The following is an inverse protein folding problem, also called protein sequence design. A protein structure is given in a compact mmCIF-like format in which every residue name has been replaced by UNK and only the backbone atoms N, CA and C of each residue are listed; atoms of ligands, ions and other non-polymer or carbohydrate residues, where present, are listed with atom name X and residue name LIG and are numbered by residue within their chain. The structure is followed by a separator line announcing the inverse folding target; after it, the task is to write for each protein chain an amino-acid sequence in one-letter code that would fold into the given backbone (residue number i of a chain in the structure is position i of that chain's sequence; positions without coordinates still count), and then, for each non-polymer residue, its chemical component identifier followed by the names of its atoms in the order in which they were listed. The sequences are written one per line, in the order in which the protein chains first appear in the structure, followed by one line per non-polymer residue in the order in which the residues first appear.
data_IF_452365865386
#
_entry.id   IF_452365865386
#
_cell.length_a   1.000
_cell.length_b   1.000
_cell.length_c   1.000
_cell.angle_alpha   90.00
_cell.angle_beta   90.00
_cell.angle_gamma   90.00
#
_symmetry.space_group_name_H-M   'P 1'
#
loop_
_entity.id
_entity.type
_entity.pdbx_description
1 polymer ?
#
# COMPACT_ATOMS: atom_id res chain seq x y z
N UNK A 1 3.81 21.76 -5.37
CA UNK A 1 2.55 21.59 -4.97
C UNK A 1 1.18 21.41 -5.13
N UNK A 2 1.13 22.14 -6.74
CA UNK A 2 -0.40 21.65 -6.86
C UNK A 2 -0.68 20.60 -7.68
N UNK A 3 0.32 20.50 -8.37
CA UNK A 3 0.50 18.78 -9.01
C UNK A 3 0.15 17.95 -8.04
N UNK A 4 0.35 17.76 -6.91
CA UNK A 4 0.86 16.88 -5.82
C UNK A 4 -0.58 16.98 -4.89
N UNK A 5 -1.43 18.20 -4.87
CA UNK A 5 -2.62 18.54 -4.25
C UNK A 5 -3.34 17.57 -5.58
N UNK A 6 -3.42 18.29 -6.34
CA UNK A 6 -4.08 17.20 -7.76
C UNK A 6 -4.23 15.57 -7.96
N UNK A 7 -3.09 15.39 -7.64
CA UNK A 7 -2.85 13.81 -7.38
C UNK A 7 -3.68 13.73 -6.18
N UNK A 8 -3.58 14.01 -4.89
CA UNK A 8 -4.39 13.26 -3.58
C UNK A 8 -5.90 13.79 -4.34
N UNK A 9 -6.13 14.90 -4.39
CA UNK A 9 -7.95 15.41 -4.64
C UNK A 9 -8.18 13.81 -5.95
N UNK A 10 -7.22 13.63 -7.34
CA UNK A 10 -7.34 12.38 -7.52
C UNK A 10 -7.28 10.85 -6.74
N UNK A 11 -6.64 11.17 -6.31
CA UNK A 11 -7.10 9.62 -5.03
C UNK A 11 -8.82 10.14 -4.16
N UNK A 12 -8.72 11.17 -4.10
CA UNK A 12 -10.23 11.34 -2.93
C UNK A 12 -11.47 11.26 -4.18
N UNK A 13 -11.14 11.61 -5.56
CA UNK A 13 -12.27 10.36 -6.38
C UNK A 13 -12.10 9.05 -6.61
N UNK A 14 -11.23 8.53 -6.39
CA UNK A 14 -11.32 7.23 -6.23
C UNK A 14 -11.66 6.83 -5.20
N UNK A 15 -11.59 7.26 -3.70
CA UNK A 15 -12.20 6.70 -2.46
C UNK A 15 -13.86 6.96 -2.56
N UNK A 16 -14.35 7.89 -3.49
CA UNK A 16 -15.20 8.41 -3.84
C UNK A 16 -15.77 7.38 -4.78
N UNK A 17 -15.23 6.71 -5.64
CA UNK A 17 -15.98 5.87 -6.83
C UNK A 17 -16.30 4.86 -6.11
N UNK A 18 -15.19 4.26 -5.09
CA UNK A 18 -15.53 3.10 -4.76
C UNK A 18 -16.90 3.18 -3.36
N UNK A 19 -17.19 4.40 -3.16
CA UNK A 19 -18.53 4.49 -2.09
C UNK A 19 -19.56 4.08 -3.21
N UNK A 20 -19.42 5.23 -4.55
CA UNK A 20 -20.34 5.33 -5.27
C UNK A 20 -21.15 3.91 -5.75
N UNK A 21 -20.19 2.72 -5.65
CA UNK A 21 -20.91 1.94 -5.52
C UNK A 21 -22.13 1.27 -4.63
N UNK A 22 -21.85 1.61 -3.35
CA UNK A 22 -22.56 1.08 -2.33
C UNK A 22 -23.85 2.10 -2.55
N UNK A 23 -23.68 3.69 -2.70
CA UNK A 23 -25.01 4.78 -2.96
C UNK A 23 -25.55 3.89 -4.10
N UNK A 24 -25.44 3.58 -5.29
CA UNK A 24 -26.04 2.94 -6.40
C UNK A 24 -26.71 1.71 -5.97
N UNK A 25 -25.91 0.77 -5.66
CA UNK A 25 -26.60 -0.55 -5.44
C UNK A 25 -26.93 -1.12 -3.99
N UNK A 26 -27.22 0.06 -2.98
CA UNK A 26 -27.53 -0.03 -1.56
C UNK A 26 -26.42 -1.39 -1.04
N UNK A 27 -27.18 -1.55 0.44
CA UNK A 27 -26.76 -2.76 1.15
C UNK A 27 -26.96 -4.36 0.19
N UNK A 28 -27.95 -4.47 -0.48
CA UNK A 28 -28.78 -5.54 -1.39
C UNK A 28 -29.88 -6.45 -0.64
N UNK A 29 -30.93 -6.97 -1.36
CA UNK A 29 -32.10 -7.45 -0.62
C UNK A 29 -31.57 -8.14 0.36
N UNK A 30 -30.54 -9.16 0.12
CA UNK A 30 -30.16 -10.25 0.89
C UNK A 30 -29.89 -9.65 2.79
N UNK A 31 -29.03 -8.55 2.50
CA UNK A 31 -28.79 -7.56 3.80
C UNK A 31 -29.85 -7.23 4.55
N UNK A 32 -30.76 -6.65 3.66
CA UNK A 32 -31.90 -5.90 4.66
C UNK A 32 -32.70 -6.69 5.19
N UNK A 33 -32.90 -8.09 4.97
CA UNK A 33 -33.74 -9.67 4.79
C UNK A 33 -33.38 -10.10 6.11
N UNK A 34 -31.85 -9.63 6.73
CA UNK A 34 -31.24 -9.85 8.12
C UNK A 34 -31.79 -8.86 8.99
N UNK A 35 -32.59 -7.77 8.69
CA UNK A 35 -32.85 -6.56 9.73
C UNK A 35 -34.25 -6.76 10.47
N UNK A 36 -34.42 -6.70 11.73
CA UNK A 36 -36.15 -6.58 12.35
C UNK A 36 -37.05 -5.92 11.50
N UNK A 37 -36.29 -4.71 10.70
CA UNK A 37 -37.16 -3.55 10.43
C UNK A 37 -37.95 -4.33 8.99
N UNK A 38 -37.59 -5.21 8.31
CA UNK A 38 -37.80 -6.45 7.24
C UNK A 38 -38.17 -7.44 7.41
N UNK A 39 -38.26 -7.89 8.51
CA UNK A 39 -39.03 -9.15 9.04
C UNK A 39 -38.02 -10.33 9.30
N UNK A 40 -36.60 -9.69 9.41
CA UNK A 40 -35.53 -10.56 9.77
C UNK A 40 -35.92 -11.29 11.23
N UNK A 41 -35.95 -12.80 10.94
CA UNK A 41 -36.08 -13.50 12.06
C UNK A 41 -35.03 -14.36 12.92
N UNK A 42 -33.93 -14.24 13.69
CA UNK A 42 -32.82 -15.12 13.89
C UNK A 42 -33.00 -16.14 13.68
N UNK A 43 -32.29 -17.35 13.84
CA UNK A 43 -32.74 -18.44 13.86
C UNK A 43 -31.17 -19.34 13.86
N UNK A 44 -31.10 -19.59 14.46
CA UNK A 44 -29.33 -20.17 15.07
C UNK A 44 -29.73 -21.61 14.53
N UNK A 45 -30.12 -22.38 13.81
CA UNK A 45 -30.30 -23.54 13.31
C UNK A 45 -29.87 -23.56 11.89
N UNK A 46 -30.45 -22.33 10.92
CA UNK A 46 -29.54 -21.92 9.48
C UNK A 46 -28.26 -21.23 9.56
N UNK A 47 -28.11 -20.13 10.66
CA UNK A 47 -26.97 -20.00 10.71
C UNK A 47 -25.65 -21.11 11.12
N UNK A 48 -26.40 -22.42 12.19
CA UNK A 48 -25.40 -23.52 11.98
C UNK A 48 -25.16 -24.07 10.71
N UNK A 49 -26.22 -24.44 10.27
CA UNK A 49 -26.24 -25.28 8.64
C UNK A 49 -25.62 -24.15 7.74
N UNK A 50 -25.05 -22.94 7.68
CA UNK A 50 -24.85 -22.26 7.13
C UNK A 50 -22.94 -22.55 6.59
N UNK A 51 -22.67 -22.51 8.50
CA UNK A 51 -21.28 -22.58 8.92
C UNK A 51 -20.77 -23.96 8.30
N UNK A 52 -21.64 -24.64 8.43
CA UNK A 52 -21.73 -26.22 8.18
C UNK A 52 -20.97 -26.15 6.41
N UNK A 53 -22.10 -25.83 5.95
CA UNK A 53 -21.41 -25.89 4.27
C UNK A 53 -20.70 -25.27 4.05
N UNK A 54 -20.41 -23.69 4.14
CA UNK A 54 -19.08 -23.04 4.10
C UNK A 54 -17.97 -24.06 4.41
N UNK A 55 -18.26 -24.93 5.87
CA UNK A 55 -16.58 -25.73 6.18
C UNK A 55 -16.72 -26.53 5.28
N UNK A 56 -17.71 -27.20 4.81
CA UNK A 56 -17.57 -28.12 3.70
C UNK A 56 -17.17 -27.53 2.34
N UNK A 57 -17.44 -26.92 2.07
CA UNK A 57 -17.01 -25.83 0.66
C UNK A 57 -15.52 -26.26 0.77
N UNK A 58 -15.17 -25.32 1.78
CA UNK A 58 -13.47 -25.35 2.66
C UNK A 58 -12.65 -26.51 2.58
N UNK A 59 -13.56 -27.95 2.38
CA UNK A 59 -12.90 -29.36 2.51
C UNK A 59 -12.95 -29.75 0.71
N UNK A 60 -12.38 -30.52 0.71
CA UNK A 60 -12.85 -31.74 -0.97
C UNK A 60 -14.07 -32.22 -0.65
N UNK A 61 -15.03 -32.35 -0.11
CA UNK A 61 -15.84 -32.65 -0.33
C UNK A 61 -17.34 -32.90 -0.77
N UNK A 62 -16.87 -33.99 -1.70
CA UNK A 62 -17.59 -34.22 -3.37
C UNK A 62 -19.14 -34.35 -2.97
N UNK A 63 -19.68 -34.16 -2.37
CA UNK A 63 -21.05 -33.44 -2.33
C UNK A 63 -22.00 -33.02 -3.88
N UNK A 64 -22.56 -33.18 -4.49
CA UNK A 64 -23.14 -32.56 -5.36
C UNK A 64 -24.02 -32.07 -4.62
N UNK A 65 -24.34 -31.02 -4.03
CA UNK A 65 -25.49 -29.85 -4.12
C UNK A 65 -25.59 -29.46 -5.51
N UNK A 66 -26.21 -29.94 -6.21
CA UNK A 66 -26.94 -28.79 -7.38
C UNK A 66 -26.69 -27.31 -7.00
N UNK A 67 -25.74 -26.47 -7.45
CA UNK A 67 -25.83 -25.32 -7.42
C UNK A 67 -26.65 -24.89 -8.57
N UNK A 68 -27.94 -24.20 -8.13
CA UNK A 68 -28.92 -23.17 -8.62
C UNK A 68 -27.47 -22.37 -9.65
N UNK A 69 -27.07 -22.70 -10.30
CA UNK A 69 -26.02 -21.83 -11.03
C UNK A 69 -27.38 -20.53 -11.49
N UNK A 70 -27.60 -19.18 -11.22
CA UNK A 70 -28.37 -18.89 -11.14
C UNK A 70 -28.26 -17.79 -13.16
N UNK A 71 -28.48 -18.36 -13.49
CA UNK A 71 -28.33 -17.93 -14.53
C UNK A 71 -28.25 -16.41 -15.27
N UNK A 72 -28.86 -15.65 -14.34
CA UNK A 72 -28.88 -14.17 -14.34
C UNK A 72 -27.71 -13.65 -14.82
N UNK A 73 -27.27 -13.00 -15.71
CA UNK A 73 -26.07 -12.04 -16.13
C UNK A 73 -25.79 -10.89 -14.91
N UNK A 74 -25.22 -11.15 -14.19
CA UNK A 74 -24.64 -10.42 -12.83
C UNK A 74 -24.50 -9.38 -13.48
N UNK A 75 -24.71 -8.13 -13.24
CA UNK A 75 -24.09 -6.65 -13.68
C UNK A 75 -23.27 -6.46 -13.46
N UNK A 76 -22.59 -6.12 -15.14
CA UNK A 76 -20.76 -5.59 -15.08
C UNK A 76 -20.48 -4.29 -14.70
N UNK A 77 -21.70 -3.48 -14.27
CA UNK A 77 -21.35 -2.00 -13.86
C UNK A 77 -20.46 -1.39 -12.64
N UNK A 78 -20.54 -2.62 -11.45
CA UNK A 78 -19.97 -2.35 -10.40
C UNK A 78 -18.53 -2.55 -10.36
N UNK A 79 -17.92 -3.42 -11.65
CA UNK A 79 -16.46 -4.46 -11.37
C UNK A 79 -16.02 -3.23 -12.59
N UNK A 80 -16.91 -2.69 -13.93
CA UNK A 80 -16.32 -1.51 -14.27
C UNK A 80 -15.91 -0.09 -13.57
N UNK A 81 -16.79 -0.03 -12.84
CA UNK A 81 -16.77 1.27 -11.54
C UNK A 81 -15.71 0.98 -10.71
N UNK A 82 -14.64 0.26 -10.31
CA UNK A 82 -14.39 -0.65 -9.52
C UNK A 82 -12.77 -0.21 -10.45
N UNK A 83 -12.66 -0.86 -11.65
CA UNK A 83 -12.05 -0.81 -12.71
C UNK A 83 -10.95 0.51 -12.92
N UNK A 84 -12.79 1.34 -13.36
CA UNK A 84 -11.91 3.11 -13.29
C UNK A 84 -11.46 3.44 -12.10
N UNK A 85 -11.94 3.34 -11.13
CA UNK A 85 -11.77 3.45 -9.84
C UNK A 85 -9.94 3.38 -9.34
N UNK A 86 -9.99 2.26 -9.61
CA UNK A 86 -8.45 1.94 -9.62
C UNK A 86 -7.43 2.20 -10.40
N UNK A 87 -8.02 2.32 -11.78
CA UNK A 87 -6.61 3.88 -12.51
C UNK A 87 -7.00 4.96 -12.03
N UNK A 88 -7.90 5.30 -11.73
CA UNK A 88 -7.77 7.05 -11.03
C UNK A 88 -6.90 7.30 -9.86
N UNK A 89 -7.00 6.12 -8.66
CA UNK A 89 -6.37 5.62 -7.82
C UNK A 89 -5.01 5.64 -8.47
N UNK A 90 -4.31 4.81 -9.23
CA UNK A 90 -3.20 4.75 -9.95
C UNK A 90 -2.45 5.76 -10.19
N UNK A 91 -3.47 6.87 -11.18
CA UNK A 91 -2.81 8.16 -11.50
C UNK A 91 -2.52 9.39 -10.41
N UNK A 92 -3.45 9.47 -9.50
CA UNK A 92 -3.18 10.00 -8.52
C UNK A 92 -2.20 9.67 -7.60
N UNK A 93 -2.02 8.34 -7.37
CA UNK A 93 -1.04 7.79 -6.58
C UNK A 93 0.37 7.94 -6.82
N UNK A 94 0.68 7.36 -8.37
CA UNK A 94 1.65 8.18 -8.75
C UNK A 94 2.19 9.80 -8.99
N UNK A 95 1.44 10.61 -8.92
CA UNK A 95 1.74 12.26 -8.90
C UNK A 95 1.89 12.05 -7.31
N UNK A 96 1.45 11.80 -6.86
CA UNK A 96 1.44 12.07 -5.19
C UNK A 96 3.03 11.62 -5.11
N UNK A 97 3.24 10.51 -5.00
CA UNK A 97 4.78 9.64 -4.78
C UNK A 97 5.86 10.35 -5.32
N UNK A 98 5.26 10.30 -6.90
CA UNK A 98 6.78 11.43 -7.70
C UNK A 98 7.28 12.47 -7.19
N UNK A 99 6.19 13.10 -6.93
CA UNK A 99 6.25 14.63 -6.97
C UNK A 99 6.79 14.87 -5.71
N UNK A 100 5.86 14.13 -4.72
CA UNK A 100 5.93 14.42 -3.33
C UNK A 100 7.62 14.61 -2.79
N UNK A 101 7.82 12.88 -3.03
CA UNK A 101 9.77 13.20 -2.82
C UNK A 101 10.29 14.09 -3.25
N UNK A 102 10.18 14.62 -4.82
CA UNK A 102 11.02 15.27 -5.19
C UNK A 102 11.35 16.72 -4.72
N UNK A 103 9.68 17.10 -4.77
CA UNK A 103 9.65 18.44 -3.91
C UNK A 103 9.86 18.80 -2.00
N UNK A 104 10.22 17.69 -1.45
CA UNK A 104 10.55 16.92 -0.19
C UNK A 104 12.49 17.25 -0.42
N UNK A 105 12.78 16.26 -1.61
CA UNK A 105 14.27 16.65 -1.28
C UNK A 105 14.72 18.02 -1.77
N UNK A 106 14.21 18.90 -2.73
CA UNK A 106 14.10 20.11 -3.75
C UNK A 106 14.24 21.43 -2.40
N UNK A 107 13.42 21.29 -1.65
CA UNK A 107 13.14 21.79 -0.01
C UNK A 107 13.46 22.19 0.98
N UNK A 108 14.71 20.87 0.99
CA UNK A 108 15.27 20.35 2.19
C UNK A 108 16.83 20.21 2.17
N UNK A 109 17.72 20.82 3.29
CA UNK A 109 18.56 20.44 2.80
C UNK A 109 19.47 19.73 2.95
N UNK A 110 20.44 19.06 1.99
CA UNK A 110 20.98 17.75 1.46
C UNK A 110 21.53 17.17 3.02
N UNK A 111 21.80 17.66 3.42
CA UNK A 111 22.31 16.80 4.97
C UNK A 111 20.55 16.51 5.63
N UNK A 112 19.76 16.85 5.88
CA UNK A 112 18.43 16.78 6.12
C UNK A 112 17.99 15.79 5.77
N UNK A 113 17.89 15.77 4.53
CA UNK A 113 17.10 15.06 2.99
C UNK A 113 16.77 13.98 3.33
N UNK A 114 18.06 12.92 3.50
CA UNK A 114 17.62 11.56 3.98
C UNK A 114 17.16 11.17 5.05
N UNK A 115 16.55 11.74 6.44
CA UNK A 115 15.73 11.57 7.09
C UNK A 115 14.74 12.34 7.10
N UNK A 116 14.36 13.24 6.71
CA UNK A 116 13.00 13.22 5.81
C UNK A 116 12.35 12.32 4.83
N UNK A 117 12.95 11.91 4.35
CA UNK A 117 13.18 10.49 3.34
C UNK A 117 12.43 9.71 4.12
N UNK A 118 13.57 8.91 4.67
CA UNK A 118 13.03 7.88 5.93
C UNK A 118 12.10 8.07 6.61
N UNK A 119 11.98 9.37 7.57
CA UNK A 119 10.30 9.07 8.17
C UNK A 119 9.19 8.90 7.16
N UNK A 120 9.02 9.60 6.12
CA UNK A 120 8.28 9.19 5.19
C UNK A 120 7.76 8.09 4.81
N UNK A 121 8.79 7.55 4.30
CA UNK A 121 9.30 6.00 4.21
C UNK A 121 8.31 4.98 5.45
N UNK A 122 9.24 5.38 6.54
CA UNK A 122 8.33 4.68 7.60
C UNK A 122 6.91 4.98 8.04
N UNK A 123 6.81 6.22 8.31
CA UNK A 123 5.18 6.87 7.97
C UNK A 123 4.10 5.70 6.85
N UNK A 124 4.63 5.30 5.70
CA UNK A 124 3.89 4.33 4.82
C UNK A 124 3.72 3.22 5.18
N UNK A 125 5.18 2.82 5.62
CA UNK A 125 4.67 1.44 6.43
C UNK A 125 4.08 1.15 7.84
N UNK A 126 3.55 2.18 8.25
CA UNK A 126 2.26 2.16 9.29
C UNK A 126 0.96 2.29 8.61
N UNK A 127 0.88 2.63 7.22
CA UNK A 127 -0.44 2.61 6.39
C UNK A 127 -1.40 1.35 7.00
N UNK A 128 -0.66 0.49 6.18
CA UNK A 128 -1.26 -1.08 6.09
C UNK A 128 -2.03 -1.22 8.16
N UNK A 129 -1.17 -1.10 8.64
CA UNK A 129 -1.75 -1.43 9.96
C UNK A 129 -2.77 -0.23 10.61
N UNK A 130 -2.74 0.92 10.02
CA UNK A 130 -3.87 2.05 10.65
C UNK A 130 -5.43 1.35 9.85
N UNK A 131 -4.84 1.45 8.21
CA UNK A 131 -5.77 0.68 7.25
C UNK A 131 -6.55 -0.33 7.54
N UNK A 132 -5.94 -1.44 8.11
CA UNK A 132 -6.29 -2.69 8.70
C UNK A 132 -7.32 -2.34 10.11
N UNK A 133 -6.55 -1.49 10.62
CA UNK A 133 -7.41 -1.06 11.93
C UNK A 133 -8.89 -0.25 11.50
N UNK A 134 -9.05 0.68 10.52
CA UNK A 134 -9.85 1.54 10.12
C UNK A 134 -11.35 0.15 9.76
N UNK A 135 -10.23 -0.41 8.88
CA UNK A 135 -11.39 -1.69 8.53
C UNK A 135 -12.28 -2.74 9.44
N UNK A 136 -11.28 -2.86 9.51
CA UNK A 136 -11.72 -3.55 11.24
C UNK A 136 -12.81 -3.03 11.80
N UNK A 137 -12.54 -1.84 12.60
CA UNK A 137 -13.71 -0.79 12.90
C UNK A 137 -14.67 -0.65 12.05
N UNK A 138 -14.92 -0.66 11.08
CA UNK A 138 -15.87 -0.28 9.72
C UNK A 138 -16.45 -1.63 9.55
N UNK A 139 -15.99 -3.15 9.29
CA UNK A 139 -16.66 -3.75 9.10
C UNK A 139 -17.36 -4.21 10.37
N UNK A 140 -16.85 -4.18 11.81
CA UNK A 140 -17.91 -4.16 13.24
C UNK A 140 -18.77 -3.40 12.98
N UNK A 141 -19.16 -2.90 12.33
CA UNK A 141 -19.90 -1.65 11.86
C UNK A 141 -21.32 -2.48 11.17
N UNK A 142 -22.56 -2.83 10.95
CA UNK A 142 -23.45 -3.36 10.24
C UNK A 142 -24.11 -2.44 8.52
N UNK A 143 -24.17 -3.23 7.78
CA UNK A 143 -24.05 -2.08 6.48
C UNK A 143 -24.58 -0.96 6.01
N UNK A 144 -26.02 -1.20 7.13
CA UNK A 144 -26.81 -0.17 7.24
C UNK A 144 -27.16 -0.08 8.59
N UNK A 145 -26.55 0.85 9.38
CA UNK A 145 -25.99 1.62 10.65
C UNK A 145 -27.30 1.82 11.08
N UNK A 146 -28.31 2.65 10.76
CA UNK A 146 -29.70 2.63 10.90
C UNK A 146 -30.90 1.29 11.17
N UNK A 147 -30.19 0.36 10.66
CA UNK A 147 -31.00 -0.44 10.79
C UNK A 147 -30.62 -1.54 11.88
N UNK A 148 -31.41 -2.26 12.63
CA UNK A 148 -31.11 -3.50 13.58
C UNK A 148 -31.13 -4.86 13.17
N UNK A 149 -29.49 -5.05 13.35
CA UNK A 149 -29.53 -6.58 12.13
C UNK A 149 -30.22 -7.68 13.09
N UNK A 150 -30.39 -8.50 12.86
CA UNK A 150 -30.72 -10.24 13.78
C UNK A 150 -29.77 -10.75 13.83
N UNK A 151 -28.95 -10.98 13.08
CA UNK A 151 -27.54 -11.37 13.08
C UNK A 151 -26.35 -10.98 13.47
N UNK A 152 -25.61 -11.97 14.42
CA UNK A 152 -24.31 -11.66 14.86
C UNK A 152 -23.09 -11.24 14.45
N UNK A 153 -22.20 -10.58 14.06
CA UNK A 153 -20.78 -10.11 13.44
C UNK A 153 -20.18 -11.71 13.44
N UNK A 154 -20.31 -13.06 14.11
CA UNK A 154 -19.95 -14.40 14.07
C UNK A 154 -20.36 -14.47 12.71
N UNK A 155 -21.70 -14.30 12.65
CA UNK A 155 -22.55 -14.94 11.17
C UNK A 155 -22.11 -14.70 9.90
N UNK A 156 -21.47 -15.82 9.00
CA UNK A 156 -21.34 -15.52 7.53
C UNK A 156 -21.93 -14.33 7.03
N UNK A 157 -23.16 -14.47 7.01
CA UNK A 157 -23.92 -13.08 6.15
C UNK A 157 -23.98 -11.99 6.82
N UNK A 158 -22.64 -11.76 7.63
CA UNK A 158 -22.97 -10.18 8.54
C UNK A 158 -22.01 -9.33 7.19
N UNK A 159 -22.24 -8.49 6.69
CA UNK A 159 -22.24 -7.53 5.65
C UNK A 159 -21.54 -6.07 6.42
N UNK A 160 -20.35 -5.85 6.94
CA UNK A 160 -19.63 -4.29 7.47
C UNK A 160 -19.97 -3.55 6.10
N UNK A 161 -20.03 -2.35 7.53
CA UNK A 161 -20.49 -0.94 6.74
C UNK A 161 -18.87 -0.66 5.92
N UNK A 162 -18.21 -1.16 5.25
CA UNK A 162 -16.57 -1.00 4.33
C UNK A 162 -17.01 0.42 3.37
N UNK A 163 -17.69 0.92 3.80
CA UNK A 163 -18.05 2.32 2.53
C UNK A 163 -17.76 3.31 3.85
N UNK A 164 -18.09 3.10 4.82
CA UNK A 164 -17.75 4.50 6.26
C UNK A 164 -15.79 4.54 5.88
N UNK A 165 -15.44 3.53 5.96
CA UNK A 165 -13.76 3.79 5.69
C UNK A 165 -13.29 4.41 4.59
N UNK A 166 -14.32 4.22 3.26
CA UNK A 166 -13.51 5.17 2.11
C UNK A 166 -13.98 6.58 2.48
N UNK A 167 -14.97 6.90 2.95
CA UNK A 167 -15.84 8.46 3.25
C UNK A 167 -14.02 8.99 4.30
N UNK A 168 -14.22 8.54 5.36
CA UNK A 168 -12.88 8.76 5.98
C UNK A 168 -12.00 8.91 5.40
N UNK A 169 -11.09 8.53 4.77
CA UNK A 169 -10.30 8.37 3.60
C UNK A 169 -10.38 9.46 2.62
N UNK A 170 -11.31 9.74 2.42
CA UNK A 170 -11.17 10.84 1.30
C UNK A 170 -11.50 12.12 1.55
N UNK A 171 -12.36 11.99 3.13
CA UNK A 171 -12.56 13.34 3.74
C UNK A 171 -10.53 13.94 4.71
N UNK A 172 -10.02 13.00 4.65
CA UNK A 172 -8.70 13.74 5.41
C UNK A 172 -7.90 13.80 4.20
N UNK A 173 -7.98 13.48 3.20
CA UNK A 173 -7.11 13.49 2.29
C UNK A 173 -7.68 14.27 1.51
N UNK A 174 -8.73 14.91 0.73
CA UNK A 174 -9.27 16.21 0.72
C UNK A 174 -8.96 17.32 1.29
N UNK A 175 -9.00 17.31 2.77
CA UNK A 175 -8.38 18.65 3.46
C UNK A 175 -6.52 18.91 3.89
N UNK A 176 -5.92 17.62 3.66
CA UNK A 176 -4.57 17.57 3.41
C UNK A 176 -3.97 18.11 2.13
N UNK A 177 -4.95 17.44 1.25
CA UNK A 177 -4.72 17.45 -0.54
C UNK A 177 -4.42 19.05 -0.69
N UNK A 178 -6.03 19.74 -0.07
CA UNK A 178 -6.02 21.18 0.11
C UNK A 178 -5.16 21.89 0.87
N UNK A 179 -4.88 21.98 1.78
CA UNK A 179 -3.32 22.35 2.47
C UNK A 179 -1.94 22.10 1.93
N UNK A 180 -1.66 20.60 1.24
CA UNK A 180 -0.58 20.98 0.26
C UNK A 180 -0.64 21.92 -1.30
N UNK A 181 -2.17 22.22 -1.73
CA UNK A 181 -2.26 23.02 -2.08
C UNK A 181 -1.98 24.40 -2.64
N UNK A 182 -1.58 24.89 -0.67
CA UNK A 182 -1.62 26.00 -0.99
C UNK A 182 0.52 26.59 -0.78
N UNK A 183 0.79 25.53 -0.60
CA UNK A 183 2.37 25.84 -0.39
C UNK A 183 3.02 26.26 -1.34
N UNK A 184 4.03 27.05 -1.14
CA UNK A 184 4.53 27.82 -2.71
C UNK A 184 5.09 26.70 -2.91
N UNK A 185 5.82 26.94 -4.35
CA UNK A 185 6.70 25.98 -5.61
C UNK A 185 8.27 25.59 -4.09
N UNK A 186 8.64 26.56 -4.12
CA UNK A 186 9.49 26.66 -3.35
C UNK A 186 9.66 27.54 -1.88
N UNK A 187 9.89 26.84 -0.81
CA UNK A 187 9.80 27.11 0.04
C UNK A 187 10.92 28.52 1.06
N UNK A 188 10.58 29.29 1.40
CA UNK A 188 11.34 30.89 1.78
C UNK A 188 12.96 30.22 2.06
N UNK A 189 12.80 29.34 3.21
CA UNK A 189 14.56 29.00 3.28
C UNK A 189 15.36 28.03 2.35
N UNK A 190 14.66 27.22 1.39
CA UNK A 190 15.07 26.88 0.65
C UNK A 190 15.93 27.80 -0.83
N UNK A 191 14.37 29.05 -1.32
CA UNK A 191 14.76 30.27 -2.15
C UNK A 191 16.30 31.12 -1.45
N UNK A 192 16.33 31.60 -0.07
CA UNK A 192 17.52 31.77 0.16
C UNK A 192 18.60 31.50 0.38
N UNK A 193 18.76 30.04 0.40
CA UNK A 193 19.76 28.98 0.03
C UNK A 193 20.54 28.88 -1.01
N UNK A 194 19.39 29.31 -2.13
CA UNK A 194 19.72 28.58 -3.57
C UNK A 194 20.43 30.47 -4.27
N UNK A 195 19.64 31.54 -3.70
CA UNK A 195 20.01 32.70 -4.04
C UNK A 195 21.79 32.48 -3.54
N UNK A 196 22.12 32.45 -2.21
CA UNK A 196 23.60 32.74 -1.84
C UNK A 196 24.35 31.35 -2.46
N UNK A 197 23.92 30.47 -2.62
CA UNK A 197 24.62 29.37 -4.27
C UNK A 197 25.15 30.01 -5.21
N UNK A 198 24.00 31.07 -5.79
CA UNK A 198 24.57 31.78 -7.13
C UNK A 198 25.00 32.69 -7.14
N UNK A 199 25.00 33.75 -5.61
CA UNK A 199 25.63 34.51 -5.86
C UNK A 199 27.39 34.28 -5.40
N UNK A 200 27.51 32.85 -4.55
CA UNK A 200 29.06 32.50 -4.14
C UNK A 200 29.34 31.64 -6.23
N UNK A 201 28.89 31.36 -6.82
CA UNK A 201 28.62 30.89 -8.07
C UNK A 201 29.26 32.31 -9.44
N UNK A 202 28.20 33.48 -9.06
CA UNK A 202 28.96 34.31 -9.56
C UNK A 202 30.10 35.07 -9.17
N UNK A 203 30.26 35.55 -7.87
CA UNK A 203 31.69 35.42 -6.73
C UNK A 203 32.71 34.61 -7.57
N UNK A 204 32.54 33.02 -8.02
CA UNK A 204 33.75 32.21 -8.44
C UNK A 204 34.14 32.63 -9.52
N UNK A 205 33.41 33.39 -10.39
CA UNK A 205 33.46 33.49 -11.69
C UNK A 205 33.28 32.70 -13.10
N UNK A 206 31.95 31.86 -12.58
CA UNK A 206 31.30 30.47 -13.26
C UNK A 206 30.11 30.90 -13.80
N UNK A 207 29.97 32.33 -14.50
CA UNK A 207 28.98 32.99 -15.10
C UNK A 207 28.26 32.28 -16.64
N UNK A 208 29.38 31.41 -17.06
CA UNK A 208 29.49 31.18 -18.58
C UNK A 208 27.92 30.33 -19.03
N UNK A 209 27.45 29.90 -18.08
CA UNK A 209 25.98 29.07 -18.24
C UNK A 209 24.92 29.94 -17.08
N UNK A 210 24.24 30.70 -18.33
CA UNK A 210 22.90 31.21 -18.22
C UNK A 210 22.12 30.37 -18.05
N UNK A 211 21.57 29.62 -17.39
CA UNK A 211 20.77 28.90 -17.36
C UNK A 211 19.13 29.58 -17.57
N UNK A 212 19.22 29.70 -19.02
CA UNK A 212 17.86 30.08 -19.60
C UNK A 212 17.36 29.10 -19.06
N UNK A 213 15.83 29.70 -18.61
CA UNK A 213 14.73 28.94 -17.82
C UNK A 213 13.94 28.14 -18.94
N UNK A 214 14.51 26.91 -18.93
CA UNK A 214 14.30 25.80 -19.97
C UNK A 214 12.69 25.75 -19.54
N UNK A 215 12.29 26.18 -20.98
CA UNK A 215 10.91 26.31 -21.15
C UNK A 215 10.40 24.51 -21.68
N UNK A 216 10.13 24.48 -20.06
CA UNK A 216 9.86 22.91 -20.01
C UNK A 216 9.05 22.26 -21.48
N UNK A 217 9.22 21.84 -22.26
CA UNK A 217 8.97 20.87 -23.48
C UNK A 217 8.89 19.71 -23.56
N UNK A 218 7.72 18.56 -24.21
CA UNK A 218 7.78 17.08 -23.78
C UNK A 218 8.81 16.64 -25.02
N UNK A 219 9.42 17.56 -25.76
CA UNK A 219 10.63 17.28 -26.40
C UNK A 219 11.82 17.50 -25.64
N UNK A 220 11.93 18.31 -24.75
CA UNK A 220 12.92 18.25 -23.80
C UNK A 220 13.12 17.25 -22.73
N UNK A 221 11.53 17.03 -21.88
CA UNK A 221 11.04 15.46 -21.78
C UNK A 221 11.88 14.28 -21.92
N UNK A 222 11.33 14.15 -23.45
CA UNK A 222 12.00 12.87 -24.12
C UNK A 222 13.09 13.11 -24.67
N UNK A 223 13.71 13.80 -24.50
CA UNK A 223 15.38 13.97 -24.64
C UNK A 223 16.02 14.01 -23.59
N UNK A 224 15.54 14.36 -22.34
CA UNK A 224 16.03 13.84 -20.93
C UNK A 224 16.11 12.42 -21.11
N UNK A 225 14.41 11.69 -20.91
CA UNK A 225 14.65 10.17 -21.03
C UNK A 225 15.41 9.75 -21.43
N UNK A 226 15.74 9.50 -22.96
CA UNK A 226 16.80 9.33 -23.86
C UNK A 226 18.13 9.42 -23.23
N UNK A 227 18.60 10.22 -22.75
CA UNK A 227 19.59 10.62 -21.81
C UNK A 227 19.74 9.88 -20.86
N UNK A 228 18.54 9.76 -19.52
CA UNK A 228 18.65 8.70 -18.59
C UNK A 228 18.70 7.08 -19.12
N UNK A 229 18.39 6.94 -20.50
CA UNK A 229 18.21 5.46 -20.90
C UNK A 229 19.73 4.77 -21.28
N UNK A 230 20.19 6.12 -21.71
CA UNK A 230 21.44 5.94 -21.90
C UNK A 230 23.00 5.97 -21.29
N UNK A 231 22.38 6.33 -19.86
CA UNK A 231 23.41 5.92 -18.88
C UNK A 231 23.17 4.93 -18.04
N UNK A 232 24.10 4.08 -18.53
CA UNK A 232 24.62 2.57 -17.97
C UNK A 232 24.50 1.93 -16.39
N UNK A 233 25.11 3.39 -16.17
CA UNK A 233 25.01 3.41 -14.47
C UNK A 233 23.75 3.19 -13.77
N UNK A 234 22.74 4.53 -14.52
CA UNK A 234 21.34 4.24 -13.99
C UNK A 234 20.66 2.79 -14.57
N UNK A 235 21.25 2.36 -15.58
CA UNK A 235 20.34 1.38 -16.13
C UNK A 235 20.76 0.38 -15.34
N UNK A 236 22.20 -0.03 -14.90
CA UNK A 236 22.48 -1.26 -14.38
C UNK A 236 21.58 -1.19 -12.87
N UNK A 237 21.71 0.03 -12.36
CA UNK A 237 21.14 -0.04 -10.63
C UNK A 237 19.66 0.36 -10.55
N UNK A 238 19.20 0.36 -11.67
CA UNK A 238 17.69 0.10 -12.10
C UNK A 238 17.39 -1.26 -11.71
N UNK A 239 17.79 -2.02 -13.06
CA UNK A 239 17.49 -3.25 -13.44
C UNK A 239 18.25 -4.35 -12.09
N UNK A 240 19.30 -4.09 -11.62
CA UNK A 240 19.58 -4.30 -9.96
C UNK A 240 18.05 -4.45 -9.43
N UNK A 241 17.53 -3.10 -9.30
CA UNK A 241 16.65 -2.83 -8.22
C UNK A 241 15.47 -3.73 -8.73
N UNK A 242 14.86 -3.93 -9.96
CA UNK A 242 13.59 -4.90 -10.43
C UNK A 242 14.28 -6.36 -9.96
N UNK A 243 14.82 -6.66 -9.98
CA UNK A 243 15.33 -7.85 -9.87
C UNK A 243 15.35 -8.19 -8.46
N UNK A 244 16.13 -7.15 -7.81
CA UNK A 244 15.91 -7.92 -6.16
C UNK A 244 14.42 -7.56 -5.65
N UNK A 245 13.33 -6.68 -6.41
CA UNK A 245 12.47 -6.84 -5.90
C UNK A 245 11.31 -7.91 -6.33
N UNK A 246 11.72 -8.37 -7.74
CA UNK A 246 11.19 -9.80 -8.26
C UNK A 246 11.50 -10.59 -7.15
N UNK A 247 12.99 -10.68 -6.52
CA UNK A 247 13.17 -12.01 -5.71
C UNK A 247 12.85 -12.01 -4.29
N UNK A 248 12.55 -10.81 -4.24
CA UNK A 248 12.44 -10.58 -2.67
C UNK A 248 10.24 -10.14 -2.55
N UNK A 249 10.06 -9.84 -3.42
CA UNK A 249 8.44 -9.72 -3.28
C UNK A 249 7.72 -11.10 -3.09
N UNK A 250 7.92 -12.10 -3.66
CA UNK A 250 7.06 -13.22 -3.42
C UNK A 250 7.21 -13.90 -1.83
N UNK A 251 8.78 -13.47 -1.69
CA UNK A 251 9.07 -14.21 0.02
C UNK A 251 8.39 -13.25 1.00
N UNK A 252 8.19 -11.84 0.53
CA UNK A 252 7.48 -11.12 1.71
C UNK A 252 5.73 -11.49 1.54
N UNK A 253 5.08 -11.89 0.55
CA UNK A 253 3.59 -12.24 0.56
C UNK A 253 3.28 -13.37 1.08
N UNK A 254 4.42 -14.44 0.71
CA UNK A 254 4.10 -15.68 0.88
C UNK A 254 4.69 -15.92 2.31
N UNK A 255 5.21 -15.12 3.11
CA UNK A 255 6.05 -15.94 4.37
C UNK A 255 4.98 -16.00 5.28
N UNK A 256 3.82 -15.47 5.41
CA UNK A 256 2.75 -16.05 6.57
C UNK A 256 2.45 -17.23 6.07
N UNK A 257 1.95 -17.67 4.72
CA UNK A 257 2.07 -19.12 4.16
C UNK A 257 2.63 -20.39 4.57
N UNK A 258 3.68 -18.97 4.12
CA UNK A 258 4.62 -20.85 4.49
C UNK A 258 5.25 -20.87 6.42
N UNK A 259 4.67 -20.01 6.96
CA UNK A 259 5.06 -20.30 8.33
C UNK A 259 3.55 -20.83 8.79
N UNK A 260 2.43 -20.55 8.01
CA UNK A 260 1.41 -21.64 8.43
C UNK A 260 1.29 -23.12 8.08
N UNK A 261 1.96 -23.48 7.13
CA UNK A 261 2.12 -24.48 6.20
C UNK A 261 2.65 -25.54 7.09
N UNK A 262 4.19 -25.23 6.97
CA UNK A 262 5.74 -25.59 7.63
C UNK A 262 5.42 -25.78 8.90
N UNK A 263 5.17 -24.86 9.52
CA UNK A 263 4.99 -24.67 11.31
C UNK A 263 3.98 -25.19 11.90
N UNK A 264 2.45 -25.61 11.01
CA UNK A 264 1.52 -25.83 11.85
C UNK A 264 0.90 -24.72 12.46
N UNK A 265 0.84 -23.49 11.88
CA UNK A 265 0.37 -22.14 12.95
C UNK A 265 -1.03 -21.71 12.48
N UNK A 266 -1.78 -21.10 13.36
CA UNK A 266 -2.54 -20.42 12.82
C UNK A 266 -2.54 -19.20 11.64
N UNK A 267 -3.64 -18.95 10.63
CA UNK A 267 -2.96 -17.97 9.83
C UNK A 267 -3.18 -16.34 10.72
N UNK A 268 -3.74 -16.14 11.70
CA UNK A 268 -3.80 -15.34 12.58
C UNK A 268 -2.41 -14.98 13.38
N UNK A 269 -1.73 -15.94 13.84
CA UNK A 269 -0.23 -16.31 14.26
C UNK A 269 0.86 -15.50 13.45
N UNK A 270 0.63 -16.50 12.07
CA UNK A 270 1.62 -16.50 10.83
C UNK A 270 1.45 -14.68 10.72
N UNK A 271 0.44 -14.30 10.86
CA UNK A 271 0.62 -13.32 9.81
C UNK A 271 0.93 -11.78 11.27
N UNK A 272 0.38 -12.21 11.82
CA UNK A 272 0.88 -10.68 13.28
C UNK A 272 2.27 -11.35 13.21
N UNK A 273 3.27 -12.25 14.07
CA UNK A 273 4.40 -12.31 13.34
C UNK A 273 5.08 -11.61 12.92
N UNK A 274 4.95 -12.27 11.43
CA UNK A 274 5.68 -11.54 10.18
C UNK A 274 5.16 -10.11 9.91
N UNK A 275 4.08 -9.76 10.31
CA UNK A 275 3.51 -7.92 10.21
C UNK A 275 4.44 -7.37 11.57
N UNK A 276 4.55 -7.79 13.19
CA UNK A 276 5.23 -7.41 13.25
C UNK A 276 7.02 -6.92 13.50
N UNK A 277 7.58 -8.22 13.18
CA UNK A 277 8.71 -7.97 13.36
C UNK A 277 9.31 -7.17 11.62
N UNK A 278 9.09 -7.39 10.41
CA UNK A 278 8.42 -6.61 9.40
C UNK A 278 8.47 -5.08 9.79
N UNK A 279 7.34 -4.58 10.71
CA UNK A 279 7.30 -3.26 10.92
C UNK A 279 8.43 -2.53 11.72
N UNK A 280 8.71 -3.80 13.07
CA UNK A 280 9.92 -2.60 13.60
C UNK A 280 11.47 -3.35 12.85
N UNK A 281 11.16 -4.42 12.46
CA UNK A 281 12.86 -4.38 12.02
C UNK A 281 13.08 -3.20 10.95
N UNK A 282 11.84 -2.76 9.67
CA UNK A 282 11.99 -2.03 8.78
C UNK A 282 11.89 -0.63 9.42
N UNK A 283 11.11 -0.53 10.49
CA UNK A 283 11.46 0.94 11.62
C UNK A 283 12.31 1.02 11.81
N UNK A 284 13.80 0.03 12.59
CA UNK A 284 14.78 0.39 12.99
C UNK A 284 15.64 0.34 11.79
N UNK A 285 15.16 0.15 10.63
CA UNK A 285 16.86 0.02 9.36
C UNK A 285 16.14 1.50 8.55
N UNK A 286 14.72 1.48 8.32
CA UNK A 286 14.79 2.68 7.77
C UNK A 286 15.22 4.27 8.22
N UNK A 287 14.57 4.56 9.58
CA UNK A 287 15.19 5.50 10.02
C UNK A 287 16.87 5.30 10.93
N UNK A 288 17.09 4.72 10.92
CA UNK A 288 18.69 3.89 11.14
C UNK A 288 19.17 4.53 9.94
N UNK A 289 19.03 4.16 9.32
CA UNK A 289 20.03 4.39 7.66
C UNK A 289 19.32 5.79 7.60
N UNK A 290 18.64 6.75 7.48
CA UNK A 290 18.19 8.19 7.25
C UNK A 290 19.08 8.61 8.19
N UNK A 291 19.29 8.91 9.47
CA UNK A 291 19.97 9.05 10.76
C UNK A 291 22.03 8.78 9.84
N UNK A 292 21.97 7.85 9.85
CA UNK A 292 23.70 7.12 9.80
C UNK A 292 23.93 8.36 8.35
N UNK A 293 23.03 8.06 7.49
CA UNK A 293 23.47 8.75 5.86
C UNK A 293 23.52 10.29 5.82
N UNK A 294 22.43 10.81 6.94
CA UNK A 294 22.22 11.88 7.40
C UNK A 294 24.09 12.46 8.32
N UNK A 295 24.18 11.85 9.05
CA UNK A 295 25.56 12.11 10.10
C UNK A 295 26.93 12.41 9.38
N UNK A 296 26.80 10.30 9.18
CA UNK A 296 27.93 10.06 8.97
C UNK A 296 28.51 10.70 7.00
N UNK A 297 27.41 10.84 5.82
CA UNK A 297 27.58 11.56 4.91
C UNK A 297 28.54 10.33 3.96
N UNK A 298 28.12 9.26 3.91
CA UNK A 298 29.09 8.07 3.49
C UNK A 298 28.89 8.58 1.58
N UNK A 299 30.19 7.89 1.41
CA UNK A 299 30.34 7.94 -0.04
C UNK A 299 29.41 7.14 -1.00
N UNK A 300 29.10 7.67 -2.03
CA UNK A 300 27.84 6.93 -3.04
C UNK A 300 28.24 5.42 -3.33
N UNK A 301 29.95 5.11 -3.67
CA UNK A 301 30.93 4.08 -4.27
C UNK A 301 30.21 2.90 -2.31
N UNK A 302 30.69 3.50 -1.45
CA UNK A 302 30.36 2.68 -0.05
C UNK A 302 28.75 2.43 0.10
N UNK A 303 27.98 2.94 -0.11
CA UNK A 303 26.55 2.76 -0.27
C UNK A 303 26.06 1.77 -1.31
N UNK A 304 26.91 1.76 -2.39
CA UNK A 304 26.61 0.85 -3.60
C UNK A 304 26.93 -0.64 -3.26
N UNK A 305 28.22 -0.49 -3.02
CA UNK A 305 28.89 -1.86 -2.11
C UNK A 305 27.91 -2.14 -0.88
N UNK A 306 27.56 -1.52 -0.13
CA UNK A 306 26.61 -1.65 0.79
C UNK A 306 25.12 -2.67 0.31
N UNK A 307 24.78 -1.91 -0.36
CA UNK A 307 23.86 -2.84 -0.65
C UNK A 307 23.84 -4.07 -1.87
N UNK A 308 24.84 -4.36 -2.09
CA UNK A 308 25.51 -5.23 -2.91
C UNK A 308 25.46 -6.41 -2.04
N UNK A 309 26.55 -6.16 -0.65
CA UNK A 309 26.50 -7.07 0.58
C UNK A 309 25.05 -7.52 1.37
N UNK A 310 24.05 -6.32 1.45
CA UNK A 310 23.07 -7.17 1.87
C UNK A 310 22.23 -8.03 1.26
N UNK A 311 22.06 -7.55 -0.41
CA UNK A 311 21.36 -8.35 -1.50
C UNK A 311 22.76 -9.82 -1.26
N UNK A 312 23.24 -10.51 -1.18
CA UNK A 312 24.06 -11.44 -0.61
C UNK A 312 23.46 -12.02 0.58
N UNK A 313 23.02 -11.29 1.44
CA UNK A 313 23.23 -11.92 2.83
C UNK A 313 21.43 -11.96 2.57
N UNK A 314 20.54 -11.19 2.20
CA UNK A 314 19.18 -11.54 1.79
C UNK A 314 18.99 -13.02 0.74
N UNK A 315 19.52 -12.75 -0.20
CA UNK A 315 20.00 -13.99 -0.83
C UNK A 315 20.10 -15.54 0.25
N UNK A 316 21.54 -15.61 0.77
CA UNK A 316 21.80 -16.46 1.70
C UNK A 316 20.50 -16.63 2.69
N UNK A 317 19.81 -15.98 3.42
CA UNK A 317 18.79 -16.23 4.68
C UNK A 317 17.44 -16.45 3.54
N UNK A 318 17.01 -15.83 2.77
CA UNK A 318 16.29 -16.69 2.05
C UNK A 318 16.38 -18.24 1.74
N UNK A 319 17.58 -18.43 1.19
CA UNK A 319 18.01 -19.95 0.68
C UNK A 319 17.58 -21.01 1.99
N UNK A 320 18.26 -19.95 3.32
CA UNK A 320 17.88 -20.93 4.44
C UNK A 320 17.04 -21.53 4.82
N UNK A 321 16.25 -20.89 4.37
CA UNK A 321 14.29 -21.01 4.62
C UNK A 321 14.00 -22.05 3.80
N UNK A 322 14.90 -22.24 2.84
CA UNK A 322 14.46 -24.25 2.25
C UNK A 322 14.89 -25.29 3.04
N UNK A 323 15.26 -24.61 3.98
CA UNK A 323 15.93 -25.99 5.30
C UNK A 323 15.44 -25.83 6.28
N UNK A 324 14.93 -24.96 6.47
CA UNK A 324 13.72 -24.83 8.16
C UNK A 324 12.58 -25.76 7.81
N UNK A 325 12.15 -26.17 8.33
CA UNK A 325 10.80 -26.79 9.05
C UNK A 325 10.96 -28.16 10.09
N UNK A 326 9.84 -27.99 10.48
CA UNK A 326 9.81 -29.25 11.42
C UNK A 326 9.95 -30.59 10.99
N UNK A 327 10.32 -31.58 11.52
CA UNK A 327 11.11 -32.97 11.71
C UNK A 327 9.72 -33.45 11.49
N UNK A 328 9.07 -34.15 10.79
CA UNK A 328 7.91 -34.70 10.49
C UNK A 328 7.74 -35.87 11.76
N UNK A 329 7.09 -35.76 13.07
CA UNK A 329 7.11 -36.41 13.60
C UNK A 329 5.95 -37.78 13.42
N UNK A 330 6.40 -38.59 13.14
CA UNK A 330 5.37 -39.78 12.42
C UNK A 330 4.22 -39.92 13.30
N UNK A 331 4.33 -39.46 14.65
CA UNK A 331 3.17 -39.67 15.26
C UNK A 331 2.03 -39.05 15.61
N UNK A 332 1.60 -38.11 14.45
CA UNK A 332 0.63 -37.22 14.44
C UNK A 332 0.26 -37.51 13.03
N UNK A 333 0.58 -38.56 11.96
CA UNK A 333 0.43 -38.64 10.51
C UNK A 333 -0.57 -40.30 10.41
N UNK A 334 -1.25 -40.60 11.71
CA UNK A 334 -1.60 -41.87 12.42
C UNK A 334 -3.35 -41.15 12.72
N UNK A 335 -3.27 -39.65 13.07
CA UNK A 335 -4.49 -38.96 13.27
C UNK A 335 -5.55 -38.22 12.17
N UNK A 336 -4.58 -38.53 10.82
CA UNK A 336 -6.00 -37.63 9.74
C UNK A 336 -6.52 -39.23 9.21
#
# INVERSE_FOLDING_TARGET
PRWIAFGILTVVVYCLMNVLCHCMYGPGEDALDLTREFGGHFNSSVTALLVDVENRRSLCHRDEISEDCGTEVGNFAPQVILFCAQVIGGIGGSLYYTLGVSYMDDNTPRSKSPIFVSISFFLRMLGPVIGYTLASACLSIFISPSLTPTVTKSDPRWLGAWWLGWLFIASLLAIFGCMIGLFPKILPKAAARQAIVEENRKAAGKDDEKKEEIHTSLKDMIKTMKRLMKNKALMFNNFASVFFLMGYMPYWIFMPKYIETIFRQSASYASFVTGVITLVCAGIGILGSGVYISKAKPSARFLAAWNVCIGIVSVLGIFSYAFLGCPVNEIQAAMI
#
